data_IF_008489441412
#
_entry.id   IF_008489441412
#
_cell.length_a   1.000
_cell.length_b   1.000
_cell.length_c   1.000
_cell.angle_alpha   90.00
_cell.angle_beta   90.00
_cell.angle_gamma   90.00
#
_symmetry.space_group_name_H-M   'P 1'
#
loop_
_entity.id
_entity.type
_entity.pdbx_description
1 polymer ?
#
# COMPACT_ATOMS: atom_id res chain seq x y z
N UNK A 1 -12.32 19.46 15.91
CA UNK A 1 -13.12 18.11 15.77
C UNK A 1 -12.04 17.14 15.89
N UNK A 2 -12.75 16.43 15.69
CA UNK A 2 -11.42 14.83 15.54
C UNK A 2 -10.91 14.81 14.60
N UNK A 3 -9.66 14.35 14.43
CA UNK A 3 -8.32 14.20 13.58
C UNK A 3 -8.98 13.04 12.29
N UNK A 4 -9.26 13.64 11.08
CA UNK A 4 -9.69 13.42 10.20
C UNK A 4 -8.54 12.29 9.61
N UNK A 5 -8.66 11.05 8.71
CA UNK A 5 -7.71 10.16 8.56
C UNK A 5 -8.10 9.40 7.22
N UNK A 6 -7.67 9.68 6.42
CA UNK A 6 -7.80 9.15 5.26
C UNK A 6 -6.79 7.78 4.83
N UNK A 7 -7.77 6.44 4.76
CA UNK A 7 -6.94 4.97 4.75
C UNK A 7 -7.13 4.93 3.07
N UNK A 8 -6.06 4.94 2.44
CA UNK A 8 -5.78 4.36 1.28
C UNK A 8 -5.81 2.48 1.34
N UNK A 9 -6.31 1.88 0.66
CA UNK A 9 -6.08 0.73 -0.04
C UNK A 9 -5.41 0.61 -1.15
N UNK A 10 -3.59 0.66 -1.35
CA UNK A 10 -2.86 0.18 -2.39
C UNK A 10 -3.73 -0.70 -4.13
N UNK A 11 -2.95 -0.29 -4.83
CA UNK A 11 -4.00 -0.98 -6.27
C UNK A 11 -5.66 -1.01 -6.00
N UNK A 12 -5.57 -1.84 -6.62
CA UNK A 12 -7.26 -2.20 -6.50
C UNK A 12 -7.89 -2.71 -8.44
N UNK A 13 -8.70 -3.78 -8.18
CA UNK A 13 -9.33 -4.30 -10.08
C UNK A 13 -8.61 -4.44 -10.64
N UNK A 14 -8.40 -3.77 -11.57
CA UNK A 14 -7.38 -4.42 -12.98
C UNK A 14 -5.80 -4.04 -12.69
N UNK A 15 -5.71 -3.44 -11.44
CA UNK A 15 -4.38 -3.49 -11.14
C UNK A 15 -4.29 -3.90 -9.83
N UNK A 16 -3.63 -5.33 -9.91
CA UNK A 16 -3.18 -6.31 -8.22
C UNK A 16 -2.71 -6.14 -7.67
N UNK A 17 -1.31 -4.53 -8.14
CA UNK A 17 -0.20 -4.89 -7.62
C UNK A 17 1.02 -6.04 -8.01
N UNK A 18 1.74 -6.10 -6.85
CA UNK A 18 2.70 -6.80 -6.99
C UNK A 18 1.32 -8.59 -6.62
N UNK A 19 2.23 -9.76 -7.58
CA UNK A 19 1.45 -10.82 -7.42
C UNK A 19 2.45 -12.12 -7.27
N UNK A 20 2.57 -12.82 -6.00
CA UNK A 20 3.41 -13.94 -5.56
C UNK A 20 2.67 -15.56 -5.15
N UNK A 21 2.70 -16.53 -6.24
CA UNK A 21 1.81 -17.53 -5.84
C UNK A 21 0.32 -17.76 -5.77
N UNK A 22 -0.09 -16.22 -6.32
CA UNK A 22 -1.86 -16.97 -6.74
C UNK A 22 -2.43 -15.74 -5.03
N UNK A 23 -1.15 -15.17 -4.23
CA UNK A 23 -1.32 -13.88 -3.45
C UNK A 23 -1.55 -12.48 -4.51
N UNK A 24 -2.41 -11.69 -4.26
CA UNK A 24 -2.38 -10.29 -4.89
C UNK A 24 -2.18 -8.80 -3.97
N UNK A 25 -1.30 -8.24 -4.06
CA UNK A 25 -0.71 -7.10 -3.32
C UNK A 25 -1.84 -5.96 -2.65
N UNK A 26 -3.28 -5.68 -3.61
CA UNK A 26 -4.79 -5.18 -3.62
C UNK A 26 -5.36 -6.03 -2.67
N UNK A 27 -5.04 -7.25 -2.49
CA UNK A 27 -6.52 -7.91 -1.74
C UNK A 27 -6.24 -7.74 -0.20
N UNK A 28 -4.17 -7.87 0.11
CA UNK A 28 -3.87 -7.90 1.22
C UNK A 28 -4.07 -6.28 1.89
N UNK A 29 -3.70 -5.51 0.76
CA UNK A 29 -3.94 -3.98 1.16
C UNK A 29 -5.10 -3.73 1.74
N UNK A 30 -6.42 -3.98 0.72
CA UNK A 30 -7.58 -3.93 0.91
C UNK A 30 -7.64 -4.69 2.39
N UNK A 31 -7.52 -5.86 2.94
CA UNK A 31 -7.68 -6.28 4.04
C UNK A 31 -7.29 -5.66 5.15
N UNK A 32 -5.69 -5.17 5.16
CA UNK A 32 -4.95 -4.41 6.04
C UNK A 32 -5.67 -2.98 6.19
N UNK A 33 -5.76 -2.43 5.39
CA UNK A 33 -6.68 -0.74 5.14
C UNK A 33 -7.89 -0.58 6.19
N UNK A 34 -8.98 -1.80 5.86
CA UNK A 34 -9.70 -1.98 6.46
C UNK A 34 -9.74 -2.42 8.00
N UNK A 35 -8.73 -3.05 8.45
CA UNK A 35 -8.61 -3.57 10.09
C UNK A 35 -7.67 -2.19 10.73
N UNK A 36 -6.87 -1.32 9.75
CA UNK A 36 -6.01 -0.49 11.01
C UNK A 36 -7.59 0.58 10.68
N UNK A 37 -8.42 1.28 9.68
CA UNK A 37 -9.30 2.30 9.95
C UNK A 37 -10.28 1.65 10.80
N UNK A 38 -10.50 0.75 11.26
CA UNK A 38 -11.43 0.41 12.03
C UNK A 38 -10.42 0.11 13.59
N UNK A 39 -9.73 -0.24 13.44
CA UNK A 39 -8.73 0.28 15.29
C UNK A 39 -8.57 2.13 15.49
N UNK A 40 -8.18 2.75 14.29
CA UNK A 40 -8.66 3.94 14.71
C UNK A 40 -9.92 4.66 14.62
N UNK A 41 -10.83 4.30 14.14
CA UNK A 41 -12.32 4.34 14.28
C UNK A 41 -13.07 3.82 15.48
N UNK A 42 -12.51 3.26 16.60
CA UNK A 42 -12.65 2.72 17.43
C UNK A 42 -11.95 3.47 18.70
N UNK A 43 -10.93 4.34 18.09
CA UNK A 43 -10.25 4.64 19.26
C UNK A 43 -10.51 6.42 18.68
N UNK A 44 -11.61 7.19 18.28
CA UNK A 44 -11.87 8.08 18.21
C UNK A 44 -11.69 9.09 17.19
N UNK A 45 -10.92 8.84 15.95
CA UNK A 45 -10.66 9.10 14.67
C UNK A 45 -11.76 9.27 13.61
N UNK A 46 -11.69 10.20 12.90
CA UNK A 46 -12.79 10.11 11.87
C UNK A 46 -12.09 9.57 10.70
N UNK A 47 -12.50 8.56 10.15
CA UNK A 47 -12.04 7.59 8.79
C UNK A 47 -12.75 7.71 7.99
N UNK A 48 -12.07 7.96 6.56
CA UNK A 48 -12.64 8.00 5.39
C UNK A 48 -11.29 6.88 4.51
N UNK A 49 -11.97 5.93 3.73
CA UNK A 49 -11.37 4.72 2.87
C UNK A 49 -11.56 5.60 1.18
N UNK A 50 -10.12 5.60 0.60
CA UNK A 50 -10.69 5.45 -0.73
C UNK A 50 -10.84 4.53 -1.41
N UNK A 51 -10.91 3.32 -1.36
CA UNK A 51 -11.86 2.44 -1.61
C UNK A 51 -11.96 1.25 -0.24
N UNK A 52 -13.40 0.64 -0.37
CA UNK A 52 -13.80 -0.38 1.02
C UNK A 52 -14.14 -1.69 -0.28
N UNK A 53 -13.68 -1.59 -1.58
CA UNK A 53 -14.21 -2.64 -2.76
C UNK A 53 -12.93 -3.16 -3.33
N UNK A 54 -12.61 -4.10 -4.12
CA UNK A 54 -11.77 -4.51 -5.53
C UNK A 54 -12.36 -3.73 -6.36
N UNK A 55 -11.64 -2.79 -6.75
CA UNK A 55 -12.36 -1.58 -7.37
C UNK A 55 -10.95 -0.29 -8.13
N UNK A 56 -11.04 -0.40 -9.37
CA UNK A 56 -9.59 0.15 -9.73
C UNK A 56 -9.89 1.81 -9.92
N UNK A 57 -8.28 2.27 -9.02
CA UNK A 57 -8.77 3.80 -8.76
C UNK A 57 -7.08 4.55 -9.19
N UNK A 58 -6.79 5.38 -10.06
CA UNK A 58 -6.01 6.02 -10.13
C UNK A 58 -4.99 6.58 -8.83
N UNK A 59 -3.91 6.58 -8.94
CA UNK A 59 -3.01 7.90 -7.53
C UNK A 59 -3.66 8.70 -7.55
N UNK A 60 -4.00 9.82 -8.73
CA UNK A 60 -4.57 10.78 -8.29
C UNK A 60 -6.00 11.04 -7.89
N UNK A 61 -6.80 10.09 -8.37
CA UNK A 61 -7.90 10.26 -7.93
C UNK A 61 -8.11 9.53 -6.01
N UNK A 62 -7.06 8.63 -6.11
CA UNK A 62 -6.93 8.38 -4.28
C UNK A 62 -6.33 9.87 -3.49
N UNK A 63 -5.94 10.45 -4.28
CA UNK A 63 -5.13 11.46 -3.63
C UNK A 63 -6.00 12.66 -3.76
N UNK A 64 -6.84 13.23 -4.51
CA UNK A 64 -7.68 13.47 -4.73
C UNK A 64 -8.85 13.54 -3.74
N UNK A 65 -9.26 12.33 -2.98
CA UNK A 65 -10.47 11.75 -2.48
C UNK A 65 -9.73 12.34 -0.97
N UNK A 66 -8.54 12.41 -0.54
CA UNK A 66 -7.66 12.61 0.88
C UNK A 66 -8.59 14.10 0.83
N UNK A 67 -7.80 14.87 -0.67
CA UNK A 67 -8.32 16.02 -0.68
C UNK A 67 -9.71 17.02 -0.28
N UNK A 68 -10.03 16.30 -0.99
CA UNK A 68 -11.93 16.56 -0.80
C UNK A 68 -12.69 16.54 -0.21
N UNK A 69 -11.58 15.71 1.19
CA UNK A 69 -12.49 14.76 2.56
C UNK A 69 -11.68 15.84 3.72
N UNK A 70 -11.11 16.93 3.02
CA UNK A 70 -10.25 17.75 3.90
C UNK A 70 -9.80 17.00 5.19
N UNK A 71 -8.48 15.44 4.68
CA UNK A 71 -8.16 14.72 5.79
C UNK A 71 -7.23 15.43 6.28
N UNK A 72 -6.63 15.28 7.80
CA UNK A 72 -5.69 15.96 8.66
C UNK A 72 -4.56 14.74 8.45
N UNK A 73 -4.44 13.88 7.77
CA UNK A 73 -3.68 12.96 7.40
C UNK A 73 -3.81 11.82 6.79
N UNK A 74 -2.76 11.20 5.86
CA UNK A 74 -3.42 10.30 4.43
C UNK A 74 -1.88 9.06 4.74
N UNK A 75 -2.70 8.14 5.16
CA UNK A 75 -1.92 6.72 5.26
C UNK A 75 -2.61 5.95 3.71
N UNK A 76 -1.64 5.22 3.10
CA UNK A 76 -1.40 4.38 2.35
C UNK A 76 -0.71 3.13 2.61
N UNK A 77 -2.02 1.90 2.42
CA UNK A 77 -1.27 0.69 2.25
C UNK A 77 -0.94 -0.04 1.56
N UNK A 78 0.34 -0.95 1.39
CA UNK A 78 1.11 -1.56 0.55
C UNK A 78 1.58 -2.89 1.08
N UNK A 79 1.65 -3.66 -0.18
CA UNK A 79 3.13 -4.75 -0.14
C UNK A 79 4.22 -4.89 -0.86
N UNK A 80 5.23 -4.94 -0.09
CA UNK A 80 6.76 -4.51 -1.14
C UNK A 80 6.70 -5.29 -1.84
N UNK A 81 7.84 -5.83 -2.73
CA UNK A 81 8.02 -7.37 -3.90
C UNK A 81 9.66 -6.66 -4.29
N UNK A 82 10.12 -7.81 -4.38
CA UNK A 82 11.69 -7.83 -4.65
C UNK A 82 11.98 -7.66 -6.10
N UNK A 83 12.75 -7.59 -6.62
CA UNK A 83 13.22 -7.92 -7.90
C UNK A 83 13.16 -9.25 -8.01
N UNK A 84 13.65 -10.06 -7.26
CA UNK A 84 13.72 -11.36 -7.12
C UNK A 84 13.09 -11.69 -5.89
N UNK A 85 12.16 -12.79 -5.85
CA UNK A 85 11.34 -13.49 -5.18
C UNK A 85 12.04 -13.85 -3.84
N UNK A 86 11.88 -13.55 -2.69
CA UNK A 86 12.93 -14.03 -1.49
C UNK A 86 13.57 -13.37 -1.54
N UNK A 87 14.28 -12.22 -2.22
CA UNK A 87 15.41 -11.44 -1.93
C UNK A 87 15.62 -10.69 -0.81
N UNK A 88 14.38 -9.93 -0.63
CA UNK A 88 14.20 -8.80 0.75
C UNK A 88 13.14 -9.08 1.86
N UNK A 89 13.08 -9.25 2.79
CA UNK A 89 12.29 -8.75 3.39
C UNK A 89 12.16 -7.67 4.44
N UNK A 90 11.05 -7.49 5.30
CA UNK A 90 10.65 -6.40 6.18
C UNK A 90 9.61 -5.30 6.08
N UNK A 91 9.88 -4.41 6.65
CA UNK A 91 8.54 -3.32 6.90
C UNK A 91 9.85 -2.60 5.88
N UNK A 92 8.79 -1.03 5.34
CA UNK A 92 9.35 0.21 4.69
C UNK A 92 7.98 1.03 4.72
N UNK A 93 8.38 2.54 5.25
CA UNK A 93 7.78 3.65 5.27
C UNK A 93 7.89 4.60 4.17
N UNK A 94 7.29 4.93 3.22
CA UNK A 94 7.88 5.64 2.19
C UNK A 94 7.23 7.35 2.50
N UNK A 95 7.99 8.31 2.47
CA UNK A 95 7.21 9.45 2.94
C UNK A 95 7.64 10.83 1.38
N UNK A 96 7.26 11.65 1.66
CA UNK A 96 7.59 12.71 0.33
C UNK A 96 8.89 13.54 1.15
N UNK A 97 8.61 14.02 2.25
CA UNK A 97 10.18 14.72 2.46
C UNK A 97 9.80 14.17 4.08
N UNK A 98 11.19 14.69 4.58
CA UNK A 98 10.92 14.59 6.11
C UNK A 98 10.48 15.92 7.38
N UNK A 99 9.66 16.58 6.55
CA UNK A 99 8.55 17.33 7.05
C UNK A 99 7.59 17.60 8.25
N UNK A 100 7.48 18.16 9.23
CA UNK A 100 6.19 17.49 9.96
C UNK A 100 6.30 16.57 10.76
N UNK A 101 5.16 15.21 11.06
CA UNK A 101 4.83 14.34 11.80
C UNK A 101 5.61 13.23 10.86
N UNK A 102 5.59 13.46 9.32
CA UNK A 102 5.66 12.48 8.38
C UNK A 102 6.69 11.36 8.79
N UNK A 103 8.02 11.73 9.17
CA UNK A 103 9.39 11.00 9.89
C UNK A 103 9.14 10.25 10.88
N UNK A 104 8.30 11.08 12.31
CA UNK A 104 8.05 10.47 13.11
C UNK A 104 7.36 9.36 13.08
N UNK A 105 5.92 9.91 12.61
CA UNK A 105 5.37 8.57 12.80
C UNK A 105 5.13 7.68 11.81
N UNK A 106 6.57 7.67 10.21
CA UNK A 106 6.66 6.62 9.87
C UNK A 106 7.66 5.19 10.74
N UNK A 107 8.63 6.02 11.44
CA UNK A 107 9.57 5.98 12.56
C UNK A 107 8.69 4.56 13.56
N UNK A 108 7.82 5.18 13.97
CA UNK A 108 6.56 4.73 14.89
C UNK A 108 6.15 3.50 14.63
N UNK A 109 5.36 3.56 13.32
CA UNK A 109 4.46 2.35 12.62
C UNK A 109 5.43 1.18 12.44
N UNK A 110 7.00 1.49 12.03
CA UNK A 110 7.81 0.59 11.51
C UNK A 110 8.49 -0.22 12.73
N UNK A 111 8.92 0.93 14.25
CA UNK A 111 9.43 -0.04 15.28
C UNK A 111 7.95 -1.05 15.92
N UNK A 112 7.03 -0.28 15.68
CA UNK A 112 5.66 -1.25 16.29
C UNK A 112 5.76 -2.66 15.08
N UNK A 113 6.12 -2.49 14.37
CA UNK A 113 5.96 -3.69 13.36
C UNK A 113 7.30 -4.25 13.53
N UNK A 114 8.38 -4.00 13.28
CA UNK A 114 9.30 -4.84 14.46
C UNK A 114 9.64 -5.42 14.96
N UNK A 115 8.80 -4.85 16.28
CA UNK A 115 8.59 -5.78 17.58
C UNK A 115 7.58 -6.84 17.07
N UNK A 116 6.99 -6.94 16.02
CA UNK A 116 6.42 -8.00 15.70
C UNK A 116 7.01 -9.60 14.66
N UNK A 117 8.24 -8.73 14.50
CA UNK A 117 9.52 -9.84 13.90
C UNK A 117 9.36 -9.46 12.25
N UNK A 118 9.28 -9.06 12.14
CA UNK A 118 9.79 -7.80 11.01
C UNK A 118 10.95 -7.19 11.13
N UNK A 119 11.80 -7.61 9.81
CA UNK A 119 13.27 -6.42 9.68
C UNK A 119 12.78 -5.24 9.47
N UNK A 120 13.19 -4.54 10.25
CA UNK A 120 13.09 -2.75 9.64
C UNK A 120 13.83 -2.49 8.72
N UNK A 121 13.35 -1.73 7.34
CA UNK A 121 14.13 -1.38 6.02
C UNK A 121 14.49 0.36 6.48
N UNK A 122 13.49 1.23 7.72
CA UNK A 122 13.70 2.39 7.41
C UNK A 122 12.65 3.21 6.91
N UNK A 123 13.21 4.62 6.81
CA UNK A 123 12.00 5.03 6.50
C UNK A 123 12.43 6.23 4.83
N UNK A 124 12.16 5.62 3.61
CA UNK A 124 12.59 6.17 2.41
C UNK A 124 11.71 7.50 1.98
N UNK A 125 12.66 8.71 1.49
CA UNK A 125 11.88 9.78 0.76
C UNK A 125 11.76 9.59 -0.56
N UNK A 126 10.25 9.76 -0.98
CA UNK A 126 10.00 9.14 -2.34
C UNK A 126 9.28 10.31 -3.02
N UNK A 127 9.61 11.81 -3.37
CA UNK A 127 9.20 13.14 -3.90
C UNK A 127 8.58 12.66 -5.01
N UNK A 128 8.41 11.66 -5.88
CA UNK A 128 8.36 11.26 -7.02
C UNK A 128 6.82 10.21 -7.11
N UNK A 129 6.31 9.79 -6.03
CA UNK A 129 5.03 9.07 -5.31
C UNK A 129 3.93 10.08 -5.61
N UNK A 130 2.93 10.06 -6.55
CA UNK A 130 1.79 10.81 -6.79
C UNK A 130 1.36 11.08 -5.63
N UNK A 131 1.13 9.92 -5.20
CA UNK A 131 -0.16 9.46 -4.30
C UNK A 131 0.74 10.33 -2.67
N UNK A 132 1.35 10.85 -2.74
CA UNK A 132 2.36 11.55 -1.43
C UNK A 132 2.33 12.90 -1.50
N UNK A 133 2.69 13.25 -2.67
CA UNK A 133 2.95 14.49 -3.65
C UNK A 133 2.09 15.43 -4.30
N UNK A 134 0.67 14.82 -4.14
CA UNK A 134 -0.39 15.25 -4.62
C UNK A 134 -1.69 15.43 -3.44
N UNK A 135 -1.18 14.88 -2.08
CA UNK A 135 -2.11 15.38 -1.18
C UNK A 135 -1.74 16.59 -0.38
N UNK A 136 -2.39 17.38 -0.12
CA UNK A 136 -2.56 18.95 0.75
C UNK A 136 -1.89 18.33 2.26
N UNK A 137 -2.21 17.30 2.88
CA UNK A 137 -2.03 17.14 4.56
C UNK A 137 -0.55 15.75 4.08
N UNK A 138 0.16 15.83 5.68
CA UNK A 138 1.08 14.53 5.60
C UNK A 138 0.66 13.30 4.88
N UNK A 139 1.32 12.78 4.37
CA UNK A 139 1.56 11.94 3.62
C UNK A 139 1.99 10.37 3.65
N UNK A 140 1.83 9.26 4.25
CA UNK A 140 2.90 8.08 4.47
C UNK A 140 2.11 6.77 3.51
N UNK A 141 2.91 6.37 2.92
CA UNK A 141 2.94 4.62 2.39
C UNK A 141 3.97 3.77 3.19
N UNK A 142 2.99 2.93 3.35
CA UNK A 142 3.58 1.88 4.57
C UNK A 142 3.49 0.53 3.61
N UNK A 143 5.04 -0.23 3.59
CA UNK A 143 5.07 -1.28 2.79
C UNK A 143 4.91 -2.65 3.73
N UNK A 144 4.42 -3.16 4.12
CA UNK A 144 3.86 -3.80 5.40
C UNK A 144 4.15 -5.27 5.07
N UNK A 145 5.23 -5.36 4.61
CA UNK A 145 6.27 -6.29 4.55
C UNK A 145 6.50 -7.30 2.98
N UNK A 146 7.34 -8.01 1.87
CA UNK A 146 7.25 -7.88 1.30
C UNK A 146 6.82 -9.58 0.59
N UNK A 147 5.76 -9.14 -0.03
CA UNK A 147 4.83 -10.47 -0.63
C UNK A 147 5.15 -11.70 -1.25
N UNK A 148 6.34 -11.24 -1.75
CA UNK A 148 7.31 -12.20 -2.31
C UNK A 148 8.04 -12.82 -1.39
N UNK A 149 7.61 -12.54 -0.19
CA UNK A 149 8.97 -13.11 1.22
C UNK A 149 8.31 -13.91 2.06
N UNK A 150 8.54 -15.63 1.81
CA UNK A 150 8.21 -16.46 2.38
C UNK A 150 7.68 -15.79 4.08
N UNK A 151 8.98 -15.47 4.50
CA UNK A 151 8.96 -15.01 6.04
C UNK A 151 7.81 -14.20 6.52
N UNK A 152 8.15 -12.74 5.04
CA UNK A 152 6.76 -11.86 5.52
C UNK A 152 5.48 -12.27 5.53
N UNK A 153 5.67 -13.37 4.39
CA UNK A 153 4.17 -13.70 3.98
C UNK A 153 3.28 -13.97 5.37
N UNK A 154 4.30 -15.12 6.38
CA UNK A 154 4.41 -16.51 7.61
C UNK A 154 3.55 -15.33 8.84
N UNK A 155 4.42 -14.08 8.43
CA UNK A 155 4.33 -12.94 9.52
C UNK A 155 3.08 -12.55 9.19
N UNK A 156 2.70 -11.98 8.43
CA UNK A 156 1.13 -11.48 7.92
C UNK A 156 -0.17 -11.96 8.25
N UNK A 157 0.18 -13.53 7.59
CA UNK A 157 -0.87 -14.59 8.08
C UNK A 157 -1.18 -14.72 9.75
N UNK A 158 0.00 -15.23 10.11
CA UNK A 158 0.10 -15.29 11.62
C UNK A 158 -0.01 -14.22 12.96
N UNK A 159 -0.23 -13.04 12.24
CA UNK A 159 0.00 -12.19 13.26
C UNK A 159 -1.12 -10.88 12.57
N UNK A 160 -1.71 -11.07 11.58
CA UNK A 160 -2.75 -10.09 10.83
C UNK A 160 -3.14 -8.93 11.93
N UNK A 161 -4.24 -9.66 13.12
CA UNK A 161 -4.20 -8.01 14.20
C UNK A 161 -3.89 -7.74 14.55
N UNK A 162 -2.19 -7.90 14.74
CA UNK A 162 -1.37 -7.27 15.41
C UNK A 162 -0.69 -6.82 14.80
N UNK A 163 -0.54 -6.50 13.60
CA UNK A 163 0.08 -5.58 12.58
C UNK A 163 -0.55 -4.51 12.07
N UNK A 164 -2.10 -4.96 12.18
CA UNK A 164 -3.26 -3.91 12.05
C UNK A 164 -3.08 -2.87 13.30
N UNK A 165 -3.05 -3.59 14.43
CA UNK A 165 -2.98 -2.70 15.78
C UNK A 165 -1.68 -1.75 15.74
N UNK A 166 -0.81 -2.64 15.45
CA UNK A 166 0.94 -1.64 15.42
C UNK A 166 1.73 -0.52 14.13
N UNK A 167 0.22 -0.78 13.29
CA UNK A 167 -0.10 0.14 12.66
C UNK A 167 -0.53 1.93 12.98
N UNK A 168 -1.75 1.11 13.31
CA UNK A 168 -2.63 1.61 14.35
C UNK A 168 -1.92 2.79 15.36
N UNK A 169 -1.40 1.71 16.24
CA UNK A 169 -0.73 2.70 17.47
C UNK A 169 0.54 3.28 16.93
N UNK A 170 1.27 2.99 16.21
CA UNK A 170 2.21 4.20 15.27
C UNK A 170 1.97 5.40 14.94
N UNK A 171 0.40 5.49 14.49
CA UNK A 171 -0.27 6.59 14.08
C UNK A 171 -0.66 7.43 15.35
N UNK A 172 -1.54 6.81 16.21
CA UNK A 172 -1.96 7.37 17.31
C UNK A 172 -0.56 7.93 18.26
N UNK A 173 0.36 7.38 18.82
CA UNK A 173 1.34 7.52 19.34
C UNK A 173 2.19 8.67 19.01
N UNK A 174 2.11 9.29 17.37
CA UNK A 174 2.56 10.24 16.91
C UNK A 174 1.35 11.33 16.92
N UNK A 175 0.19 10.96 16.88
CA UNK A 175 -0.79 12.61 16.64
C UNK A 175 -1.08 12.56 18.28
N UNK A 176 -1.06 11.72 19.36
CA UNK A 176 -1.34 12.59 21.17
C UNK A 176 0.01 12.54 21.35
N UNK A 177 1.40 12.67 20.76
CA UNK A 177 2.78 13.65 21.39
C UNK A 177 2.63 15.49 20.65
N UNK A 178 1.82 15.29 19.49
CA UNK A 178 1.37 16.58 18.75
C UNK A 178 0.83 17.45 20.12
N UNK A 179 -0.38 16.98 20.26
CA UNK A 179 -1.13 17.45 21.10
C UNK A 179 -0.46 17.63 22.55
N UNK A 180 0.13 17.15 22.84
CA UNK A 180 0.72 17.38 24.28
C UNK A 180 1.84 18.18 23.94
N UNK A 181 2.68 18.66 22.83
CA UNK A 181 3.43 19.41 22.23
C UNK A 181 3.41 20.89 21.95
N UNK A 182 1.70 20.65 21.83
CA UNK A 182 0.93 22.04 21.62
C UNK A 182 0.55 22.71 23.14
N UNK A 183 0.23 22.05 24.06
CA UNK A 183 -0.46 22.78 25.19
C UNK A 183 0.55 22.80 26.37
N UNK A 184 0.92 23.89 26.49
CA UNK A 184 1.74 24.22 28.05
C UNK A 184 1.30 23.49 29.07
N UNK A 185 2.37 22.62 30.07
CA UNK A 185 2.43 22.78 31.55
C UNK A 185 1.39 21.96 32.11
N UNK A 186 0.92 20.86 32.00
CA UNK A 186 0.90 20.06 33.71
C UNK A 186 1.43 18.82 33.69
N UNK A 187 1.79 18.74 34.89
CA UNK A 187 2.77 17.90 35.81
C UNK A 187 2.20 16.48 36.25
N UNK A 188 2.85 15.85 35.49
CA UNK A 188 2.58 14.66 36.48
C UNK A 188 1.78 13.45 36.68
N UNK A 189 1.73 12.65 36.07
CA UNK A 189 1.82 11.35 37.12
C UNK A 189 1.98 9.78 36.21
N UNK A 190 3.05 9.41 36.49
CA UNK A 190 3.29 7.76 36.71
C UNK A 190 2.53 6.77 37.41
N UNK A 191 1.84 6.39 36.18
CA UNK A 191 1.42 4.73 36.68
C UNK A 191 0.41 4.11 34.86
N UNK A 192 1.16 2.59 34.85
CA UNK A 192 1.66 1.46 35.64
C UNK A 192 0.75 0.48 34.66
N UNK A 193 1.89 -0.38 34.34
CA UNK A 193 1.47 -2.09 34.06
C UNK A 193 0.24 -2.37 34.26
N UNK A 194 -0.20 -2.97 33.33
CA UNK A 194 -1.12 -4.19 33.87
C UNK A 194 -1.55 -5.17 32.87
N UNK A 195 -0.20 -6.07 32.32
CA UNK A 195 -1.08 -6.91 31.61
C UNK A 195 -2.42 -8.03 32.17
N UNK A 196 -3.62 -8.03 31.69
CA UNK A 196 -4.43 -8.48 31.87
C UNK A 196 -5.09 -9.91 31.02
N UNK A 197 -4.49 -10.93 31.61
CA UNK A 197 -4.71 -12.02 30.79
C UNK A 197 -6.16 -12.62 31.56
N UNK A 198 -7.31 -13.02 30.68
CA UNK A 198 -8.37 -13.88 30.28
C UNK A 198 -9.00 -14.08 29.19
N UNK A 199 -9.16 -15.50 29.28
CA UNK A 199 -10.25 -16.34 28.65
C UNK A 199 -11.08 -15.76 26.95
N UNK A 200 -10.79 -17.00 26.30
CA UNK A 200 -11.97 -17.93 25.19
C UNK A 200 -13.35 -17.80 25.62
N UNK A 201 -13.73 -17.68 24.60
CA UNK A 201 -15.38 -17.84 24.51
C UNK A 201 -15.27 -18.13 22.73
N UNK A 202 -15.31 -19.10 22.51
CA UNK A 202 -16.79 -19.81 21.56
C UNK A 202 -16.57 -18.75 20.11
N UNK A 203 -16.73 -20.18 19.48
CA UNK A 203 -16.48 -19.72 17.88
C UNK A 203 -18.04 -19.38 17.53
N UNK A 204 -18.05 -18.33 15.74
CA UNK A 204 -19.52 -18.83 15.18
C UNK A 204 -18.42 -18.42 13.83
N UNK A 205 -18.94 -19.86 13.04
CA UNK A 205 -18.45 -19.55 11.81
C UNK A 205 -18.67 -18.51 10.86
N UNK A 206 -17.33 -18.45 10.02
CA UNK A 206 -17.20 -17.26 8.87
C UNK A 206 -17.67 -18.36 7.62
N UNK A 207 -18.19 -17.80 6.78
CA UNK A 207 -18.97 -19.01 5.65
C UNK A 207 -17.83 -19.14 4.95
N UNK A 208 -17.58 -20.58 4.66
CA UNK A 208 -16.75 -21.07 3.48
C UNK A 208 -16.28 -19.92 2.35
N UNK A 209 -16.03 -19.61 1.65
CA UNK A 209 -15.85 -18.53 0.46
C UNK A 209 -15.77 -19.91 -0.80
N UNK A 210 -16.89 -19.76 -1.70
CA UNK A 210 -16.53 -21.11 -2.20
C UNK A 210 -15.24 -21.11 -3.18
N UNK A 211 -14.53 -22.18 -3.34
CA UNK A 211 -13.50 -22.18 -3.81
C UNK A 211 -13.61 -22.25 -5.56
N UNK A 212 -12.68 -20.96 -6.11
CA UNK A 212 -12.88 -21.24 -7.53
C UNK A 212 -12.09 -22.12 -8.18
N UNK A 213 -12.36 -23.10 -9.23
CA UNK A 213 -11.85 -24.13 -9.58
C UNK A 213 -10.74 -23.63 -10.11
N UNK A 214 -9.10 -24.52 -10.21
CA UNK A 214 -8.05 -23.89 -10.53
C UNK A 214 -7.95 -23.84 -12.32
N UNK A 215 -7.74 -23.01 -12.52
CA UNK A 215 -8.05 -23.01 -14.45
C UNK A 215 -6.81 -23.32 -15.14
N UNK A 216 -6.74 -25.02 -14.91
CA UNK A 216 -5.81 -25.33 -16.53
C UNK A 216 -6.19 -24.91 -17.33
N UNK A 217 -6.50 -24.18 -18.35
CA UNK A 217 -6.40 -23.43 -19.12
C UNK A 217 -4.80 -23.29 -19.86
N UNK A 218 -5.61 -23.36 -21.81
CA UNK A 218 -4.37 -23.15 -22.59
C UNK A 218 -3.97 -21.37 -22.08
N UNK A 219 -2.41 -21.05 -21.87
CA UNK A 219 -2.50 -19.87 -21.34
C UNK A 219 -3.08 -18.77 -22.67
N UNK A 220 -3.81 -18.42 -22.62
CA UNK A 220 -3.88 -17.41 -23.70
C UNK A 220 -2.71 -16.58 -23.97
N UNK A 221 -2.40 -16.32 -25.12
CA UNK A 221 -1.78 -15.00 -25.79
C UNK A 221 -1.86 -13.71 -25.42
N UNK A 222 -1.50 -12.93 -24.91
CA UNK A 222 -1.89 -12.05 -24.44
C UNK A 222 -1.15 -10.64 -24.89
N UNK A 223 -1.87 -9.79 -25.72
CA UNK A 223 -1.02 -8.38 -26.20
C UNK A 223 -0.73 -7.60 -25.09
N UNK A 224 0.20 -6.89 -24.90
CA UNK A 224 1.11 -6.35 -23.65
C UNK A 224 1.41 -5.45 -24.36
N UNK A 225 1.21 -3.70 -23.64
CA UNK A 225 1.58 -2.55 -24.26
C UNK A 225 2.88 -2.46 -23.28
N UNK A 226 4.07 -2.39 -23.70
CA UNK A 226 4.84 -2.14 -23.06
C UNK A 226 5.73 -0.47 -23.37
N UNK A 227 5.59 0.16 -22.12
CA UNK A 227 6.20 1.50 -22.19
C UNK A 227 7.67 2.14 -21.99
N UNK A 228 8.47 0.61 -21.60
CA UNK A 228 9.77 1.43 -20.68
C UNK A 228 10.37 -0.85 -20.38
N UNK A 229 11.58 -0.63 -20.74
CA UNK A 229 12.41 -1.82 -20.25
C UNK A 229 13.59 -1.20 -19.14
N UNK A 230 14.04 -1.22 -17.96
CA UNK A 230 15.11 -0.70 -16.99
C UNK A 230 16.09 -1.99 -16.03
N UNK A 231 17.48 -1.43 -16.62
CA UNK A 231 17.84 -2.33 -15.62
C UNK A 231 17.87 -2.13 -14.26
N UNK A 232 17.87 -0.70 -14.06
CA UNK A 232 17.42 -0.28 -12.86
C UNK A 232 15.94 -0.27 -12.35
N UNK A 233 15.64 -0.50 -10.82
CA UNK A 233 14.11 -0.73 -10.68
C UNK A 233 13.81 1.28 -10.24
N UNK A 234 14.51 1.64 -10.07
CA UNK A 234 13.94 3.35 -9.68
C UNK A 234 13.33 4.05 -10.73
N UNK A 235 14.12 3.74 -12.14
CA UNK A 235 13.85 4.26 -13.37
C UNK A 235 12.72 3.44 -14.14
N UNK A 236 12.63 2.05 -13.53
CA UNK A 236 10.97 1.49 -13.94
C UNK A 236 10.16 2.20 -12.69
N UNK A 237 10.37 2.48 -11.69
CA UNK A 237 9.14 2.87 -10.53
C UNK A 237 9.17 4.75 -11.30
N UNK A 238 10.01 4.80 -11.83
CA UNK A 238 9.90 6.34 -12.41
C UNK A 238 8.81 6.59 -13.39
N UNK A 239 9.11 5.71 -13.95
CA UNK A 239 8.21 5.92 -15.31
C UNK A 239 6.69 5.39 -15.27
N UNK A 240 6.36 4.23 -14.05
CA UNK A 240 5.65 3.60 -13.34
C UNK A 240 4.40 4.95 -12.58
N UNK A 241 5.28 5.92 -11.81
CA UNK A 241 4.52 6.71 -11.30
C UNK A 241 3.88 8.12 -12.43
N UNK A 242 4.24 7.82 -13.30
CA UNK A 242 4.61 9.10 -14.43
C UNK A 242 3.49 8.77 -15.34
N UNK A 243 3.04 7.30 -15.62
CA UNK A 243 2.65 6.86 -16.52
C UNK A 243 0.73 6.49 -15.32
N UNK A 244 0.53 6.41 -14.13
CA UNK A 244 -0.71 6.38 -13.36
C UNK A 244 -0.76 7.64 -13.19
N UNK A 245 0.01 8.76 -13.11
CA UNK A 245 -0.36 10.29 -13.04
C UNK A 245 -0.80 10.73 -14.28
N UNK A 246 -0.44 9.69 -15.23
CA UNK A 246 -1.07 10.24 -16.37
C UNK A 246 -2.52 9.74 -16.12
N UNK A 247 -2.74 8.66 -15.49
CA UNK A 247 -4.11 8.30 -15.63
C UNK A 247 -4.05 6.75 -16.08
N UNK A 248 -3.05 6.10 -16.58
CA UNK A 248 -2.87 4.96 -17.39
C UNK A 248 -2.33 3.49 -16.36
N UNK A 249 -3.16 2.13 -15.75
CA UNK A 249 -3.13 0.98 -15.13
C UNK A 249 -1.60 0.42 -15.67
N UNK A 250 -0.66 1.24 -15.55
CA UNK A 250 0.74 0.86 -15.53
C UNK A 250 1.21 -0.02 -14.24
N UNK A 251 2.19 -1.32 -14.37
CA UNK A 251 3.05 -2.20 -13.54
C UNK A 251 3.74 -2.61 -13.87
N UNK A 252 4.62 -2.97 -13.28
CA UNK A 252 6.30 -3.62 -13.59
C UNK A 252 6.45 -5.30 -13.63
N UNK A 253 6.58 -5.45 -14.47
CA UNK A 253 7.25 -7.08 -14.92
C UNK A 253 8.53 -7.13 -14.36
N UNK A 254 9.30 -8.48 -13.98
CA UNK A 254 10.53 -8.80 -14.03
C UNK A 254 10.75 -9.70 -15.24
N UNK A 255 11.60 -9.65 -16.21
CA UNK A 255 12.17 -10.80 -17.30
C UNK A 255 12.75 -10.38 -17.77
N UNK A 256 14.08 -11.54 -18.10
CA UNK A 256 14.89 -11.41 -18.71
C UNK A 256 16.26 -10.09 -17.89
N UNK A 257 16.10 -10.10 -16.83
CA UNK A 257 16.75 -8.88 -16.30
C UNK A 257 16.69 -7.78 -16.28
N UNK A 258 14.95 -7.22 -16.74
CA UNK A 258 14.60 -6.12 -17.03
C UNK A 258 13.46 -5.82 -16.55
N UNK A 259 13.15 -4.64 -15.80
CA UNK A 259 12.13 -4.22 -14.65
C UNK A 259 11.71 -3.72 -16.28
N UNK A 260 10.44 -4.21 -17.05
CA UNK A 260 9.57 -3.59 -17.99
C UNK A 260 8.72 -3.14 -17.37
N UNK A 261 7.79 -2.21 -17.74
CA UNK A 261 6.74 -1.31 -17.61
C UNK A 261 5.61 -1.58 -18.51
N UNK A 262 5.01 -1.89 -18.09
CA UNK A 262 3.60 -2.36 -19.17
C UNK A 262 2.07 -1.79 -18.82
N UNK A 263 1.79 -1.01 -19.64
CA UNK A 263 -0.31 -0.20 -19.48
C UNK A 263 -0.91 -1.53 -19.73
N UNK A 264 -1.17 -2.39 -19.12
CA UNK A 264 -2.73 -3.63 -19.33
C UNK A 264 -1.72 -4.41 -20.23
N UNK A 265 -2.69 -5.70 -20.15
CA UNK A 265 -2.42 -7.20 -20.67
C UNK A 265 -3.95 -7.70 -21.33
N UNK A 266 -4.16 -7.68 -22.56
CA UNK A 266 -5.19 -7.29 -23.57
C UNK A 266 -5.31 -9.04 -24.33
N UNK A 267 -6.16 -9.72 -24.17
CA UNK A 267 -6.80 -10.58 -25.29
C UNK A 267 -7.02 -10.54 -26.70
N UNK A 268 -7.19 -9.39 -27.18
CA UNK A 268 -7.48 -8.97 -28.28
C UNK A 268 -6.42 -7.67 -28.70
N UNK A 269 -5.50 -7.75 -29.74
CA UNK A 269 -4.55 -6.96 -30.45
C UNK A 269 -5.65 -5.44 -30.20
N UNK A 270 -6.69 -5.26 -30.85
CA UNK A 270 -7.36 -3.81 -30.96
C UNK A 270 -7.30 -3.28 -29.73
N UNK A 271 -7.51 -3.65 -28.67
CA UNK A 271 -7.91 -3.22 -27.32
C UNK A 271 -5.90 -2.80 -27.06
N UNK A 272 -4.85 -3.59 -27.20
CA UNK A 272 -3.47 -3.37 -26.98
C UNK A 272 -3.76 -1.75 -27.86
N UNK A 273 -4.01 -2.01 -28.99
CA UNK A 273 -3.75 -0.39 -30.04
C UNK A 273 -4.18 0.18 -29.12
N UNK A 274 -5.56 0.22 -28.74
CA UNK A 274 -5.99 1.38 -28.56
C UNK A 274 -5.66 1.82 -27.49
N UNK A 275 -5.24 1.10 -26.15
CA UNK A 275 -4.44 1.84 -25.05
C UNK A 275 -2.98 2.23 -25.40
N UNK A 276 -1.95 1.63 -26.68
CA UNK A 276 -0.83 1.76 -27.47
C UNK A 276 -0.57 3.51 -27.92
N UNK A 277 -1.87 3.36 -28.11
CA UNK A 277 -1.89 5.04 -29.07
C UNK A 277 -2.61 6.45 -27.88
N UNK A 278 -3.29 5.74 -27.04
CA UNK A 278 -3.48 6.93 -25.51
C UNK A 278 -2.28 6.79 -25.16
N UNK A 279 -1.43 6.12 -24.91
CA UNK A 279 0.01 6.29 -24.07
C UNK A 279 0.58 6.99 -24.92
N UNK A 280 1.14 6.58 -26.33
CA UNK A 280 1.77 7.58 -27.03
C UNK A 280 0.95 9.19 -27.38
N UNK A 281 -0.16 9.51 -27.11
CA UNK A 281 -0.38 10.44 -27.27
C UNK A 281 -0.17 11.59 -25.96
N UNK A 282 0.01 10.86 -24.90
CA UNK A 282 0.74 11.69 -23.65
C UNK A 282 2.41 11.80 -24.15
N UNK A 283 3.14 11.50 -24.86
CA UNK A 283 4.01 11.33 -25.34
C UNK A 283 5.22 10.31 -24.99
N UNK A 284 4.57 9.09 -24.40
CA UNK A 284 5.57 7.78 -24.13
C UNK A 284 5.89 6.94 -25.39
N UNK A 285 6.61 6.93 -25.28
CA UNK A 285 7.27 5.86 -26.09
C UNK A 285 6.70 4.02 -25.27
N UNK A 286 6.01 3.91 -26.60
CA UNK A 286 5.14 2.33 -26.47
C UNK A 286 5.70 1.18 -27.29
N UNK A 287 5.27 0.12 -27.76
CA UNK A 287 5.29 -0.86 -28.57
C UNK A 287 4.50 -2.32 -27.64
N UNK A 288 3.50 -2.75 -28.65
CA UNK A 288 3.28 -4.24 -28.30
C UNK A 288 3.81 -5.23 -28.36
N UNK A 289 3.92 -5.91 -27.63
CA UNK A 289 4.64 -7.49 -27.19
C UNK A 289 3.72 -7.83 -27.15
N UNK A 290 3.73 -9.95 -27.17
CA UNK A 290 3.07 -10.90 -27.02
C UNK A 290 4.01 -12.10 -25.92
#
# INVERSE_FOLDING_TARGET
>A
MATKIVVDAGHGGSNPGAVYQGRRESDDALRLAMAVGRILEENGYDVSYTRTTDTTQSVGQKAAIANEEGADLFVSIHRNAAEYPGKYSGVQTLIYDDSGIKKEMAQNINANLERLGFRNAGVSIRPNLVVLNSTQMPALLVEAGFIDSTTDNQLFDSRFQAIAQGIADGIMETLENQNVSGGGNMTGNSMGNNMGNNMMGNGQNCPVCPSMPEGTGPEQELYRVQAGAFRDRQNADNLLSLLENDGFPAYIIYQDGLYKVQVGAYSRLSNAIAMEREVRQKGYNTYITT
#
